data_IF_479665552559
#
_entry.id   IF_479665552559
#
_cell.length_a   1.000
_cell.length_b   1.000
_cell.length_c   1.000
_cell.angle_alpha   90.00
_cell.angle_beta   90.00
_cell.angle_gamma   90.00
#
_symmetry.space_group_name_H-M   'P 1'
#
loop_
_entity.id
_entity.type
_entity.pdbx_description
1 polymer ?
#
# COMPACT_ATOMS: atom_id res chain seq x y z
N UNK A 1 -17.96 47.91 5.75
CA UNK A 1 -16.99 46.98 5.67
C UNK A 1 -16.27 46.42 6.63
N UNK A 2 -16.00 45.33 6.82
CA UNK A 2 -15.65 44.75 8.13
C UNK A 2 -14.55 44.42 7.66
N UNK A 3 -12.90 44.78 7.82
CA UNK A 3 -11.39 44.81 6.83
C UNK A 3 -11.30 42.94 8.12
N UNK A 4 -11.77 42.14 7.24
CA UNK A 4 -10.99 40.79 7.98
C UNK A 4 -9.85 40.92 8.48
N UNK A 5 -9.03 41.54 9.50
CA UNK A 5 -7.96 41.50 9.86
C UNK A 5 -7.33 40.01 10.02
N UNK A 6 -6.12 39.88 9.49
CA UNK A 6 -5.82 38.00 8.89
C UNK A 6 -4.88 38.40 10.57
N UNK A 7 -5.62 37.28 11.53
CA UNK A 7 -4.32 37.50 12.45
C UNK A 7 -3.57 36.22 12.20
N UNK A 8 -2.42 36.04 11.91
CA UNK A 8 -1.15 35.36 11.73
C UNK A 8 -0.37 35.44 12.86
N UNK A 9 0.08 33.46 13.28
CA UNK A 9 1.10 33.51 14.32
C UNK A 9 2.47 33.24 13.35
N UNK A 10 3.70 33.64 14.34
CA UNK A 10 4.93 33.61 14.25
C UNK A 10 5.41 32.48 14.91
N UNK A 11 6.30 32.03 14.60
CA UNK A 11 7.35 31.66 15.87
C UNK A 11 8.75 32.24 15.83
N UNK A 12 8.96 32.60 16.82
CA UNK A 12 10.35 33.75 17.42
C UNK A 12 10.91 32.61 18.21
N UNK A 13 11.83 32.05 17.67
CA UNK A 13 12.66 30.98 18.63
C UNK A 13 11.47 29.93 19.13
N UNK A 14 11.66 29.71 19.59
CA UNK A 14 10.72 28.17 20.69
C UNK A 14 9.16 28.97 20.85
N UNK A 15 8.92 30.19 20.78
CA UNK A 15 7.48 31.08 21.08
C UNK A 15 6.67 31.43 20.43
N UNK A 16 5.97 31.08 20.30
CA UNK A 16 4.69 31.39 19.19
C UNK A 16 4.04 33.32 19.83
N UNK A 17 4.13 33.70 18.62
CA UNK A 17 3.58 35.15 18.46
C UNK A 17 2.51 35.60 17.60
N UNK A 18 1.38 36.05 18.16
CA UNK A 18 0.15 36.62 17.39
C UNK A 18 0.31 37.96 16.90
N UNK A 19 0.20 37.74 15.22
CA UNK A 19 0.40 39.26 14.73
C UNK A 19 -0.70 39.78 14.23
N UNK A 20 -1.24 40.88 13.90
CA UNK A 20 -1.57 41.29 12.59
C UNK A 20 -1.31 42.01 11.58
N UNK A 21 -1.85 41.44 10.28
CA UNK A 21 -1.09 41.93 9.50
C UNK A 21 -2.05 42.89 8.49
N UNK A 22 -1.69 44.37 8.39
CA UNK A 22 -2.48 45.39 8.07
C UNK A 22 -1.94 45.47 6.45
N UNK A 23 -2.91 45.22 5.61
CA UNK A 23 -2.09 46.14 4.33
C UNK A 23 -1.98 47.37 3.88
N UNK A 24 -1.01 47.99 3.68
CA UNK A 24 -0.52 48.90 2.74
C UNK A 24 -0.79 50.25 3.95
N UNK A 25 0.90 50.59 3.34
CA UNK A 25 1.50 51.92 3.56
C UNK A 25 1.92 52.65 4.75
N UNK A 26 3.25 52.55 5.07
CA UNK A 26 3.92 53.93 5.77
C UNK A 26 3.00 54.76 7.04
N UNK A 27 4.18 54.85 7.87
CA UNK A 27 3.83 56.34 8.98
C UNK A 27 5.53 55.98 9.63
N UNK A 28 6.13 57.49 9.40
CA UNK A 28 7.80 57.11 10.18
C UNK A 28 8.00 57.76 11.43
N UNK A 29 8.75 57.22 11.74
CA UNK A 29 9.53 57.30 13.16
C UNK A 29 9.43 57.22 14.81
N UNK A 30 9.85 57.45 16.07
CA UNK A 30 11.28 56.12 15.62
C UNK A 30 11.03 54.52 16.72
N UNK A 31 11.62 53.72 16.82
CA UNK A 31 12.34 52.86 16.79
C UNK A 31 12.30 52.52 18.46
N UNK A 32 11.87 51.59 19.14
CA UNK A 32 12.37 50.89 20.08
C UNK A 32 13.04 49.59 19.23
N UNK A 33 13.93 49.02 18.81
CA UNK A 33 15.03 48.24 18.18
C UNK A 33 14.43 47.24 18.79
N UNK A 34 13.26 45.85 17.95
CA UNK A 34 13.64 44.91 17.98
C UNK A 34 14.08 44.70 16.55
N UNK A 35 15.14 43.88 16.55
CA UNK A 35 15.90 43.79 15.36
C UNK A 35 15.15 42.55 14.32
N UNK A 36 14.53 43.17 13.59
CA UNK A 36 12.97 42.25 12.58
C UNK A 36 13.61 41.94 11.67
N UNK A 37 15.51 41.88 11.47
CA UNK A 37 16.31 41.62 10.42
C UNK A 37 16.02 39.33 10.08
N UNK A 38 15.49 38.71 10.96
CA UNK A 38 14.73 37.50 11.53
C UNK A 38 13.42 37.55 11.04
N UNK A 39 12.65 38.24 10.77
CA UNK A 39 11.13 38.08 10.27
C UNK A 39 11.25 37.24 8.96
N UNK A 40 11.27 35.87 9.05
CA UNK A 40 10.80 35.32 7.61
C UNK A 40 9.47 35.47 7.33
N UNK A 41 8.85 35.61 6.58
CA UNK A 41 7.51 35.26 6.08
C UNK A 41 7.03 33.75 6.31
N UNK A 42 6.59 33.43 7.38
CA UNK A 42 6.15 31.76 7.94
C UNK A 42 5.61 31.63 6.05
N UNK A 43 6.06 30.74 5.30
CA UNK A 43 5.18 30.22 4.15
C UNK A 43 4.24 29.98 4.09
N UNK A 44 3.10 30.56 3.48
CA UNK A 44 2.02 30.18 3.62
C UNK A 44 1.99 28.46 3.32
N UNK A 45 1.46 27.85 4.72
CA UNK A 45 0.98 26.66 4.87
C UNK A 45 0.20 26.14 4.29
N UNK A 46 -0.27 26.12 3.09
CA UNK A 46 -0.98 25.19 2.04
C UNK A 46 -0.47 24.14 1.99
N UNK A 47 0.03 23.08 3.05
CA UNK A 47 0.60 21.56 3.25
C UNK A 47 -0.58 20.92 3.24
N UNK A 48 -1.31 20.46 2.36
CA UNK A 48 -2.46 19.17 2.89
C UNK A 48 -2.01 18.31 3.95
N UNK A 49 -2.21 18.35 4.95
CA UNK A 49 -2.11 17.39 6.16
C UNK A 49 -2.56 16.01 5.43
N UNK A 50 -2.01 15.41 5.26
CA UNK A 50 -1.97 13.81 5.07
C UNK A 50 -1.44 12.39 5.24
N UNK A 51 -1.76 11.58 5.41
CA UNK A 51 -0.61 10.17 6.24
C UNK A 51 -0.37 9.15 4.40
N UNK A 52 0.76 8.87 4.90
CA UNK A 52 1.50 8.00 3.98
C UNK A 52 1.04 6.53 3.63
N UNK A 53 0.82 5.82 2.55
CA UNK A 53 0.43 4.40 2.60
C UNK A 53 1.26 3.74 3.91
N UNK A 54 0.56 3.07 4.65
CA UNK A 54 0.66 2.08 5.66
C UNK A 54 0.47 0.98 5.55
N UNK A 55 1.73 0.07 5.68
CA UNK A 55 1.57 -1.58 5.23
C UNK A 55 2.05 -1.99 6.58
N UNK A 56 0.87 -3.09 6.75
CA UNK A 56 1.14 -4.42 7.39
C UNK A 56 2.66 -4.68 7.94
N UNK A 57 2.93 -4.90 9.04
CA UNK A 57 4.39 -4.26 9.79
C UNK A 57 4.96 -3.82 10.09
N UNK A 58 4.81 -2.16 9.65
CA UNK A 58 5.19 -0.94 9.51
C UNK A 58 5.57 -0.77 10.86
N UNK A 59 6.38 -0.08 11.38
CA UNK A 59 7.14 0.20 12.61
C UNK A 59 6.19 1.78 12.91
N UNK A 60 5.82 2.36 12.16
CA UNK A 60 5.53 3.89 12.07
C UNK A 60 4.83 4.46 11.38
N UNK A 61 4.15 5.32 11.69
CA UNK A 61 3.28 6.14 10.44
C UNK A 61 4.05 7.48 9.98
N UNK A 62 4.05 7.66 9.14
CA UNK A 62 4.73 9.01 8.48
C UNK A 62 3.52 9.69 7.75
N UNK A 63 3.82 11.09 7.82
CA UNK A 63 2.99 11.63 6.59
C UNK A 63 3.39 13.32 6.43
N UNK A 64 2.74 13.78 5.76
CA UNK A 64 2.98 15.60 5.70
C UNK A 64 2.10 16.27 6.00
N UNK A 65 2.28 17.54 6.58
CA UNK A 65 1.77 18.58 6.98
C UNK A 65 2.22 20.08 7.63
N UNK A 66 1.62 20.81 8.35
CA UNK A 66 2.27 22.28 8.51
C UNK A 66 2.70 22.30 9.72
N UNK A 67 4.49 22.48 9.11
CA UNK A 67 5.35 22.77 10.50
C UNK A 67 5.18 23.25 11.83
N UNK A 68 5.60 22.90 12.50
CA UNK A 68 5.53 22.87 14.00
C UNK A 68 3.76 22.21 14.86
N UNK A 69 2.97 21.84 13.65
CA UNK A 69 1.62 21.39 13.98
C UNK A 69 2.26 20.20 15.12
N UNK A 70 1.09 20.26 16.15
CA UNK A 70 0.94 18.68 17.07
C UNK A 70 0.37 17.56 16.56
N UNK A 71 0.20 16.79 15.68
CA UNK A 71 -0.61 15.71 15.64
C UNK A 71 -1.10 14.52 16.55
N UNK A 72 -2.37 14.52 16.62
CA UNK A 72 -3.16 14.13 17.50
C UNK A 72 -3.70 12.20 16.38
N UNK A 73 -3.27 11.31 17.05
CA UNK A 73 -3.27 9.89 15.57
C UNK A 73 -4.63 9.18 16.85
N UNK A 74 -5.42 8.52 15.60
CA UNK A 74 -6.11 7.90 16.41
C UNK A 74 -6.39 6.42 15.31
N UNK A 75 -6.53 5.50 16.15
CA UNK A 75 -6.63 4.07 15.55
C UNK A 75 -8.19 3.54 15.73
N UNK A 76 -8.75 2.66 14.81
CA UNK A 76 -9.41 2.60 14.80
C UNK A 76 -9.61 0.77 14.75
N UNK A 77 -10.02 0.31 16.09
CA UNK A 77 -9.55 -1.62 16.09
C UNK A 77 -11.07 -2.26 16.51
N UNK A 78 -11.96 -3.04 15.66
CA UNK A 78 -12.99 -3.56 16.29
C UNK A 78 -13.91 -2.41 16.28
N UNK A 79 -14.10 -1.38 15.69
CA UNK A 79 -15.35 -0.57 15.39
C UNK A 79 -15.05 0.73 16.73
N UNK A 80 -13.84 0.43 18.05
CA UNK A 80 -13.64 1.21 18.58
C UNK A 80 -12.49 2.16 17.93
N UNK A 81 -12.41 3.20 18.58
CA UNK A 81 -11.31 4.61 18.59
C UNK A 81 -11.04 4.48 19.69
N UNK A 82 -9.54 4.33 19.34
CA UNK A 82 -8.40 5.07 20.35
C UNK A 82 -7.53 5.67 20.19
N UNK A 83 -7.43 6.91 20.76
CA UNK A 83 -6.32 7.91 20.95
C UNK A 83 -5.26 7.29 21.27
N UNK A 84 -3.98 7.43 20.39
CA UNK A 84 -2.74 7.28 20.89
C UNK A 84 -1.94 8.68 21.49
N UNK A 85 -1.11 8.24 22.84
CA UNK A 85 -0.84 9.07 23.30
C UNK A 85 0.50 9.85 22.97
N UNK A 86 1.25 9.40 21.73
CA UNK A 86 2.37 9.65 21.25
C UNK A 86 1.42 10.95 20.21
N UNK A 87 2.06 11.99 19.79
CA UNK A 87 1.98 13.33 19.50
C UNK A 87 3.35 13.84 18.49
N UNK A 88 3.13 13.48 17.53
CA UNK A 88 4.59 14.02 16.60
C UNK A 88 4.50 15.35 16.12
N UNK A 89 5.54 16.34 16.15
CA UNK A 89 5.33 17.06 15.72
C UNK A 89 5.84 17.43 14.41
N UNK A 90 5.57 17.93 12.98
CA UNK A 90 5.52 18.05 11.63
C UNK A 90 6.83 18.91 12.21
N UNK A 91 8.01 18.30 11.09
CA UNK A 91 8.95 19.11 10.77
C UNK A 91 9.30 19.91 10.40
N UNK A 92 10.58 20.93 9.97
CA UNK A 92 10.29 22.71 8.71
C UNK A 92 10.49 21.77 7.57
N UNK A 93 10.53 20.44 7.10
CA UNK A 93 10.28 20.11 6.16
C UNK A 93 8.86 19.66 5.91
N UNK A 94 8.13 19.70 6.54
CA UNK A 94 6.64 19.19 6.58
C UNK A 94 6.05 17.99 6.84
N UNK A 95 7.31 17.11 6.96
CA UNK A 95 7.41 15.64 7.60
C UNK A 95 6.95 15.39 9.21
N UNK A 96 6.47 14.50 8.61
CA UNK A 96 5.99 13.61 10.45
C UNK A 96 5.95 12.66 10.73
N UNK A 97 6.61 11.57 11.84
CA UNK A 97 6.70 10.23 12.15
C UNK A 97 5.93 10.37 13.03
N UNK A 98 5.71 9.11 13.45
CA UNK A 98 5.08 8.33 14.82
C UNK A 98 6.04 8.09 15.85
N UNK A 99 5.90 7.85 17.29
CA UNK A 99 6.85 6.93 17.49
C UNK A 99 6.58 5.05 17.19
N UNK A 100 7.11 4.14 17.89
CA UNK A 100 7.07 3.12 17.28
C UNK A 100 5.67 2.57 17.86
N UNK A 101 4.86 2.13 16.80
CA UNK A 101 3.70 1.45 17.23
C UNK A 101 3.45 0.47 16.23
N UNK A 102 4.57 -0.30 16.29
CA UNK A 102 4.30 -1.95 15.47
C UNK A 102 3.67 -2.78 16.08
N UNK A 103 3.37 -3.16 17.19
CA UNK A 103 2.31 -3.84 17.41
C UNK A 103 0.78 -3.78 17.14
N UNK A 104 0.58 -2.37 16.49
CA UNK A 104 -0.97 -2.17 16.49
C UNK A 104 -1.04 -1.72 14.66
N UNK A 105 -0.06 -2.26 14.14
CA UNK A 105 0.21 -2.21 12.50
C UNK A 105 0.72 -3.76 12.06
N UNK A 106 0.54 -4.44 12.56
CA UNK A 106 0.78 -5.86 11.96
C UNK A 106 -0.67 -6.33 11.89
N UNK A 107 -1.64 -5.73 11.86
CA UNK A 107 -2.83 -6.64 11.10
C UNK A 107 -3.59 -5.22 9.91
N UNK A 108 -3.75 -5.94 8.84
CA UNK A 108 -4.31 -5.29 7.71
C UNK A 108 -5.67 -5.07 8.37
N UNK A 109 -6.00 -4.23 7.22
CA UNK A 109 -7.90 -3.93 7.67
C UNK A 109 -8.16 -2.22 8.99
N UNK A 110 -7.34 -2.59 9.60
CA UNK A 110 -7.49 -1.45 10.51
C UNK A 110 -7.23 0.02 10.13
N UNK A 111 -8.52 0.96 10.66
CA UNK A 111 -8.43 2.47 9.98
C UNK A 111 -7.37 3.42 10.86
N UNK A 112 -6.40 3.84 10.32
CA UNK A 112 -6.06 5.08 11.08
C UNK A 112 -6.46 6.29 10.82
N UNK A 113 -6.61 7.29 11.49
CA UNK A 113 -7.22 8.63 11.21
C UNK A 113 -5.75 9.37 12.03
N UNK A 114 -5.45 10.26 11.45
CA UNK A 114 -4.59 11.45 12.20
C UNK A 114 -5.31 12.78 12.00
N UNK A 115 -5.03 13.98 12.70
CA UNK A 115 -5.48 15.01 12.89
C UNK A 115 -5.01 16.26 13.51
N UNK A 116 -4.41 17.45 12.48
CA UNK A 116 -3.96 18.61 13.11
C UNK A 116 -4.76 19.72 13.32
N UNK A 117 -4.49 20.85 14.50
CA UNK A 117 -5.63 21.79 14.53
C UNK A 117 -4.73 22.91 14.51
N UNK A 118 -4.96 23.34 13.39
CA UNK A 118 -4.59 25.32 12.84
C UNK A 118 -5.44 26.61 13.13
N UNK A 119 -4.98 26.86 14.10
CA UNK A 119 -5.82 28.38 14.44
C UNK A 119 -6.97 27.77 14.50
N UNK A 120 -7.83 26.50 15.01
CA UNK A 120 -9.30 26.29 15.03
C UNK A 120 -9.95 25.29 13.86
N UNK A 121 -8.72 25.67 12.89
CA UNK A 121 -9.33 24.32 11.72
C UNK A 121 -8.80 22.97 11.92
N UNK A 122 -10.02 22.20 11.94
CA UNK A 122 -9.27 20.51 12.59
C UNK A 122 -9.34 20.26 10.47
N UNK A 123 -7.80 19.81 10.44
CA UNK A 123 -7.54 18.84 9.54
C UNK A 123 -7.22 17.37 9.65
N UNK A 124 -7.87 16.86 9.16
CA UNK A 124 -8.11 14.87 9.35
C UNK A 124 -7.38 14.27 8.08
N UNK A 125 -6.52 12.94 8.04
CA UNK A 125 -7.26 12.44 6.90
C UNK A 125 -7.14 10.89 7.65
N UNK A 126 -7.34 10.32 6.68
CA UNK A 126 -7.69 8.63 6.94
C UNK A 126 -6.72 7.62 5.72
N UNK A 127 -6.35 6.90 6.63
CA UNK A 127 -6.02 5.56 5.89
C UNK A 127 -6.40 4.12 6.46
N UNK A 128 -6.21 2.83 5.35
CA UNK A 128 -6.56 1.29 5.99
C UNK A 128 -5.07 0.92 5.82
N UNK A 129 -4.69 0.15 6.51
CA UNK A 129 -2.91 -0.46 6.81
C UNK A 129 -3.57 -1.75 5.79
N UNK A 130 -2.87 -1.45 4.53
CA UNK A 130 -2.66 -2.35 3.59
C UNK A 130 -2.41 -3.68 3.84
N UNK A 131 -2.74 -5.07 3.49
CA UNK A 131 -2.29 -6.02 3.53
C UNK A 131 -0.27 -5.95 3.17
N UNK A 132 0.39 -6.94 3.65
CA UNK A 132 1.92 -6.57 2.97
C UNK A 132 1.75 -7.75 1.99
N UNK A 133 1.18 -8.61 1.43
CA UNK A 133 0.84 -9.66 0.16
C UNK A 133 1.80 -10.82 0.30
N UNK A 134 2.00 -11.28 1.79
CA UNK A 134 3.45 -12.25 1.87
C UNK A 134 2.39 -13.49 1.92
N UNK A 135 1.30 -13.56 2.61
CA UNK A 135 0.43 -14.59 3.14
C UNK A 135 -0.18 -14.70 1.58
N UNK A 136 -0.75 -14.30 0.66
CA UNK A 136 -1.03 -14.11 -0.51
C UNK A 136 -0.58 -14.71 -1.69
N UNK A 137 1.06 -14.44 -1.14
CA UNK A 137 2.14 -14.88 -2.57
C UNK A 137 2.15 -16.10 -1.81
N UNK A 138 2.42 -16.61 -0.72
CA UNK A 138 2.89 -17.86 0.49
C UNK A 138 1.91 -18.94 -0.30
N UNK A 139 0.47 -18.40 -0.79
CA UNK A 139 -0.81 -19.50 -0.36
C UNK A 139 -0.18 -19.89 -1.79
N UNK A 140 0.17 -19.34 -3.02
CA UNK A 140 0.24 -19.57 -4.57
C UNK A 140 1.13 -21.15 -4.11
N UNK A 141 2.15 -21.13 -3.51
CA UNK A 141 3.23 -21.84 -3.38
C UNK A 141 3.08 -23.15 -2.82
N UNK A 142 3.39 -24.43 -2.70
CA UNK A 142 3.19 -25.25 -1.98
C UNK A 142 4.13 -25.71 -0.74
N UNK A 143 5.28 -24.97 -1.16
CA UNK A 143 6.41 -25.11 0.01
C UNK A 143 7.18 -23.56 0.29
N UNK A 144 7.75 -23.45 0.51
CA UNK A 144 8.40 -22.07 0.72
C UNK A 144 9.99 -21.90 0.16
N UNK A 145 10.38 -22.69 -0.49
CA UNK A 145 11.56 -22.29 -1.81
C UNK A 145 10.75 -22.17 -3.29
N UNK A 146 9.38 -22.16 -3.19
CA UNK A 146 8.55 -21.52 -4.58
C UNK A 146 8.57 -22.91 -5.64
N UNK A 147 9.05 -23.76 -5.28
CA UNK A 147 9.35 -24.87 -6.47
C UNK A 147 8.34 -25.67 -7.18
N UNK A 148 7.23 -25.16 -6.30
CA UNK A 148 5.87 -26.19 -6.64
C UNK A 148 4.43 -25.59 -6.02
N UNK A 149 3.33 -25.09 -7.01
CA UNK A 149 2.48 -24.42 -7.28
C UNK A 149 1.59 -25.52 -6.39
N UNK A 150 1.00 -24.31 -5.37
CA UNK A 150 -0.65 -24.86 -4.54
C UNK A 150 -1.66 -25.87 -5.26
N UNK A 151 -2.16 -27.01 -4.93
CA UNK A 151 -3.11 -27.71 -5.55
C UNK A 151 -4.46 -26.81 -5.98
N UNK A 152 -4.84 -26.87 -7.71
CA UNK A 152 -5.96 -25.92 -8.03
C UNK A 152 -5.64 -24.51 -8.10
N UNK A 153 -4.16 -24.13 -7.84
CA UNK A 153 -4.28 -22.47 -8.14
C UNK A 153 -4.07 -22.28 -9.90
N UNK A 154 -5.40 -21.50 -10.28
CA UNK A 154 -5.07 -21.27 -11.39
C UNK A 154 -4.99 -19.56 -11.81
N UNK A 155 -4.78 -19.07 -12.90
CA UNK A 155 -4.67 -18.16 -13.58
C UNK A 155 -5.11 -16.47 -12.42
N UNK A 156 -6.88 -16.84 -12.14
CA UNK A 156 -6.73 -15.98 -11.63
C UNK A 156 -6.43 -16.04 -9.87
N UNK A 157 -5.99 -16.71 -9.02
CA UNK A 157 -5.43 -16.71 -8.05
C UNK A 157 -4.22 -15.61 -8.20
N UNK A 158 -3.18 -16.03 -9.17
CA UNK A 158 -1.58 -15.28 -9.26
C UNK A 158 -2.12 -13.60 -9.36
N UNK A 159 -3.20 -13.64 -10.81
CA UNK A 159 -3.48 -11.86 -10.98
C UNK A 159 -4.33 -11.44 -9.38
N UNK A 160 -4.70 -12.14 -8.65
CA UNK A 160 -5.31 -11.71 -7.47
C UNK A 160 -4.04 -11.09 -6.50
N UNK A 161 -3.50 -11.94 -6.51
CA UNK A 161 -2.19 -12.03 -5.55
C UNK A 161 -1.30 -11.05 -6.05
N UNK A 162 -1.10 -10.41 -7.67
CA UNK A 162 -0.44 -9.69 -8.67
C UNK A 162 -0.94 -7.96 -7.79
N UNK A 163 -2.40 -8.50 -8.04
CA UNK A 163 -3.34 -6.88 -7.94
C UNK A 163 -2.97 -5.97 -6.66
N UNK A 164 -2.66 -6.96 -5.42
CA UNK A 164 -2.42 -6.74 -4.10
C UNK A 164 -1.60 -5.99 -3.97
N UNK A 165 0.03 -7.17 -4.70
CA UNK A 165 0.90 -6.59 -4.62
C UNK A 165 1.22 -4.98 -5.39
N UNK A 166 0.63 -5.10 -6.31
CA UNK A 166 0.62 -3.90 -7.57
C UNK A 166 0.15 -2.40 -6.29
N UNK A 167 -0.25 -2.43 -5.56
CA UNK A 167 -0.76 -1.58 -4.72
C UNK A 167 0.51 -1.38 -3.52
N UNK A 168 1.10 -2.08 -3.43
CA UNK A 168 2.06 -1.78 -2.24
C UNK A 168 2.57 -0.14 -2.31
N UNK A 169 3.65 0.16 -1.76
CA UNK A 169 4.78 1.47 -2.04
C UNK A 169 5.48 0.77 -2.47
N UNK A 170 6.33 1.47 -3.36
CA UNK A 170 7.54 1.01 -4.21
C UNK A 170 9.02 0.42 -2.65
N UNK A 171 8.64 -0.51 -2.45
CA UNK A 171 9.76 -1.07 -1.09
C UNK A 171 10.47 -2.00 -1.64
N UNK A 172 11.62 -2.22 -0.93
CA UNK A 172 12.51 -4.05 -1.37
C UNK A 172 11.23 -5.19 -1.57
N UNK A 173 10.29 -5.03 -0.44
CA UNK A 173 9.57 -6.02 -0.53
C UNK A 173 8.44 -6.29 -1.37
N UNK A 174 8.15 -5.19 -1.54
CA UNK A 174 7.27 -5.33 -3.27
C UNK A 174 8.01 -5.89 -4.34
N UNK A 175 9.29 -5.91 -4.60
CA UNK A 175 10.14 -5.90 -5.94
C UNK A 175 10.52 -7.83 -5.16
N UNK A 176 10.95 -8.17 -4.33
CA UNK A 176 10.88 -10.03 -3.58
C UNK A 176 9.45 -10.24 -4.07
N UNK A 177 8.15 -9.83 -3.67
CA UNK A 177 7.06 -10.31 -3.86
C UNK A 177 6.84 -10.77 -5.76
N UNK A 178 7.01 -9.09 -6.44
CA UNK A 178 6.89 -9.53 -7.75
C UNK A 178 7.42 -10.77 -8.19
N UNK A 179 8.71 -11.07 -7.80
CA UNK A 179 9.26 -11.96 -8.12
C UNK A 179 9.10 -13.30 -7.92
N UNK A 180 8.51 -13.55 -7.23
CA UNK A 180 8.02 -15.16 -7.20
C UNK A 180 6.43 -15.17 -6.95
N UNK A 181 5.80 -14.18 -7.30
CA UNK A 181 5.02 -13.65 -8.33
C UNK A 181 4.88 -14.43 -9.85
N UNK A 182 6.04 -13.46 -10.50
CA UNK A 182 6.69 -14.22 -11.90
C UNK A 182 7.15 -15.81 -11.76
N UNK A 183 7.54 -16.37 -10.40
CA UNK A 183 8.05 -17.51 -10.61
C UNK A 183 6.94 -18.65 -10.10
N UNK A 184 6.00 -18.00 -9.70
CA UNK A 184 4.08 -18.69 -9.75
C UNK A 184 3.37 -18.89 -11.75
N UNK A 185 3.73 -17.81 -12.15
CA UNK A 185 3.28 -17.72 -13.61
C UNK A 185 4.07 -18.60 -14.17
N UNK A 186 5.62 -18.84 -14.33
CA UNK A 186 6.26 -19.60 -14.90
C UNK A 186 5.92 -21.02 -14.48
N UNK A 187 5.65 -21.63 -13.62
CA UNK A 187 5.24 -22.85 -12.99
C UNK A 187 3.67 -23.04 -13.45
N UNK A 188 2.83 -21.69 -13.40
CA UNK A 188 1.80 -22.22 -14.57
C UNK A 188 1.47 -22.96 -15.84
N UNK A 189 2.51 -21.77 -16.78
CA UNK A 189 2.49 -22.35 -17.78
C UNK A 189 3.32 -23.31 -17.68
N UNK A 190 4.24 -23.81 -17.22
CA UNK A 190 4.83 -24.91 -17.38
C UNK A 190 4.08 -26.55 -17.08
N UNK A 191 3.39 -26.42 -15.96
CA UNK A 191 1.92 -27.35 -15.66
C UNK A 191 0.94 -27.32 -17.16
N UNK A 192 0.90 -26.28 -17.80
CA UNK A 192 -0.06 -26.65 -18.45
C UNK A 192 0.37 -26.95 -20.12
N UNK A 193 1.69 -26.37 -19.91
CA UNK A 193 2.41 -27.48 -21.39
C UNK A 193 2.15 -29.06 -21.04
N UNK A 194 2.80 -29.44 -19.76
CA UNK A 194 2.89 -30.83 -19.19
C UNK A 194 1.79 -31.40 -19.63
N UNK A 195 0.65 -30.54 -19.16
CA UNK A 195 -1.16 -31.25 -19.33
C UNK A 195 -1.38 -31.51 -20.96
N UNK A 196 -1.25 -30.51 -21.75
CA UNK A 196 -1.48 -30.37 -23.07
C UNK A 196 -0.48 -31.80 -23.61
N UNK A 197 0.63 -31.88 -23.07
CA UNK A 197 1.44 -32.87 -23.90
C UNK A 197 0.89 -34.63 -23.16
N UNK A 198 0.52 -34.68 -21.91
CA UNK A 198 -0.08 -35.77 -21.49
C UNK A 198 -1.34 -35.87 -22.13
N UNK A 199 -2.46 -35.27 -22.57
CA UNK A 199 -3.12 -35.40 -22.89
C UNK A 199 -3.33 -35.51 -24.53
N UNK A 200 -2.62 -34.98 -25.14
CA UNK A 200 -1.95 -35.00 -26.42
C UNK A 200 -1.20 -36.94 -26.46
N UNK A 201 -0.44 -36.87 -26.07
CA UNK A 201 0.29 -38.73 -26.10
C UNK A 201 -1.17 -39.51 -25.61
N UNK A 202 -2.14 -39.00 -25.03
CA UNK A 202 -3.29 -40.06 -24.49
C UNK A 202 -4.17 -40.33 -25.59
N UNK A 203 -4.74 -38.94 -26.22
CA UNK A 203 -5.37 -38.89 -27.72
C UNK A 203 -4.05 -39.75 -29.13
N UNK A 204 -3.08 -39.57 -28.96
CA UNK A 204 -2.40 -40.04 -30.38
C UNK A 204 -2.21 -41.68 -29.86
N UNK A 205 -2.11 -42.08 -28.87
CA UNK A 205 -2.13 -43.52 -28.05
C UNK A 205 -3.48 -44.31 -28.96
N UNK A 206 -4.62 -43.62 -29.07
CA UNK A 206 -6.03 -43.85 -29.74
C UNK A 206 -6.01 -44.48 -30.46
N UNK A 207 -4.53 -44.08 -31.77
CA UNK A 207 -4.87 -44.59 -32.79
C UNK A 207 -3.49 -45.40 -33.43
N UNK A 208 -3.33 -46.30 -34.49
CA UNK A 208 -2.24 -46.84 -34.82
C UNK A 208 -1.50 -46.21 -35.74
N UNK A 209 -1.76 -44.70 -36.01
CA UNK A 209 -1.03 -43.92 -37.33
C UNK A 209 -1.62 -42.34 -36.92
N UNK A 210 -0.32 -41.75 -37.20
CA UNK A 210 -0.13 -39.87 -37.32
C UNK A 210 -1.64 -39.73 -37.88
N UNK A 211 -1.87 -39.83 -38.76
CA UNK A 211 -3.19 -39.35 -39.34
C UNK A 211 -4.46 -39.84 -39.03
N UNK A 212 -4.73 -40.54 -38.03
CA UNK A 212 -5.72 -40.82 -36.93
C UNK A 212 -7.08 -41.46 -37.59
N UNK A 213 -6.36 -41.82 -38.79
CA UNK A 213 -7.33 -43.27 -39.54
C UNK A 213 -7.92 -44.72 -39.16
N UNK A 214 -7.03 -44.96 -38.28
CA UNK A 214 -6.85 -46.38 -38.06
C UNK A 214 -6.54 -46.52 -35.82
N UNK A 215 -7.64 -46.78 -35.23
CA UNK A 215 -7.91 -47.43 -34.05
C UNK A 215 -6.69 -48.06 -33.65
N UNK A 216 -5.86 -48.19 -32.60
CA UNK A 216 -4.77 -48.77 -31.81
C UNK A 216 -5.43 -50.10 -31.13
N UNK A 217 -4.65 -51.27 -31.26
CA UNK A 217 -5.25 -52.58 -31.15
C UNK A 217 -5.29 -52.33 -29.64
N UNK A 218 -6.26 -52.83 -29.17
CA UNK A 218 -6.57 -52.93 -27.84
C UNK A 218 -7.22 -51.93 -26.83
N UNK A 219 -7.54 -50.26 -27.93
CA UNK A 219 -7.87 -49.57 -27.44
C UNK A 219 -9.45 -50.13 -27.33
N UNK A 220 -9.91 -49.26 -26.06
CA UNK A 220 -11.18 -49.89 -25.34
C UNK A 220 -12.28 -48.41 -25.19
N UNK A 221 -13.60 -48.26 -24.18
CA UNK A 221 -14.35 -47.19 -23.51
C UNK A 221 -13.22 -46.60 -22.73
N UNK A 222 -12.51 -47.47 -22.10
CA UNK A 222 -12.16 -46.86 -20.96
C UNK A 222 -10.91 -46.47 -20.97
N UNK A 223 -9.36 -46.76 -21.99
CA UNK A 223 -8.80 -46.20 -22.63
C UNK A 223 -9.16 -44.53 -23.14
N UNK A 224 -10.38 -44.51 -23.99
CA UNK A 224 -11.31 -43.72 -24.75
C UNK A 224 -11.50 -42.47 -23.83
N UNK A 225 -12.52 -43.11 -22.52
CA UNK A 225 -12.57 -41.90 -21.58
C UNK A 225 -11.33 -41.78 -20.75
N UNK A 226 -10.71 -42.28 -20.41
CA UNK A 226 -8.92 -41.48 -19.79
C UNK A 226 -8.56 -40.57 -20.63
N UNK A 227 -8.70 -40.49 -22.01
CA UNK A 227 -8.03 -39.67 -22.79
C UNK A 227 -8.55 -38.65 -22.42
N UNK A 228 -10.31 -38.82 -22.94
CA UNK A 228 -11.21 -37.68 -22.72
C UNK A 228 -11.15 -36.86 -21.79
N UNK A 229 -10.98 -37.84 -20.06
CA UNK A 229 -10.90 -36.68 -19.38
C UNK A 229 -9.37 -35.71 -19.13
N UNK A 230 -8.63 -36.44 -19.57
CA UNK A 230 -7.00 -35.42 -19.88
C UNK A 230 -7.50 -34.49 -20.74
N UNK A 231 -7.95 -34.26 -21.75
CA UNK A 231 -8.43 -33.37 -23.10
C UNK A 231 -9.57 -32.17 -21.61
N UNK A 232 -10.44 -32.85 -21.72
CA UNK A 232 -11.18 -31.84 -20.67
C UNK A 232 -10.80 -31.55 -19.46
N UNK A 233 -9.82 -31.63 -19.15
CA UNK A 233 -8.91 -31.04 -17.63
C UNK A 233 -8.29 -29.94 -18.01
N UNK A 234 -8.04 -29.80 -19.39
CA UNK A 234 -6.95 -28.52 -19.87
C UNK A 234 -7.58 -27.15 -19.49
N UNK A 235 -7.07 -26.24 -19.54
CA UNK A 235 -7.35 -24.65 -19.17
C UNK A 235 -8.20 -24.15 -20.09
#
# INVERSE_FOLDING_TARGET
MIDNKLVKKFLVGATVVTGIVASNVVASSPLHHADTSNIAEASEVTGNFKIETIVQGDKVITGQGPAGAEVTIYLNVDGYEYKLANRPIVNEDGLWESGDIGPWLSEAGNSIRAEVNIDGTISDDRMTILANGEEEVARLFADETDTQLTEGIKQVDIDEAKMLVDALPDRESKETLLNRIKIAQNLLDIKEVEMQAEAKEAVDHLFSDETETSVQSGVNEGTIEAAKQLVEALP
#
